data_IF_562896096346
#
_entry.id   IF_562896096346
#
_cell.length_a   1.000
_cell.length_b   1.000
_cell.length_c   1.000
_cell.angle_alpha   90.00
_cell.angle_beta   90.00
_cell.angle_gamma   90.00
#
_symmetry.space_group_name_H-M   'P 1'
#
loop_
_entity.id
_entity.type
_entity.pdbx_description
1 polymer ?
#
# COMPACT_ATOMS: atom_id res chain seq x y z
N UNK A 1 74.03 14.22 -30.78
CA UNK A 1 73.15 14.57 -29.48
C UNK A 1 73.66 14.38 -28.14
N UNK A 2 73.39 15.84 -27.27
CA UNK A 2 73.82 16.36 -26.60
C UNK A 2 73.33 15.40 -25.19
N UNK A 3 72.23 14.73 -25.10
CA UNK A 3 71.50 14.19 -24.55
C UNK A 3 72.04 12.99 -24.01
N UNK A 4 72.25 12.03 -25.54
CA UNK A 4 73.04 10.31 -25.15
C UNK A 4 74.07 10.24 -24.51
N UNK A 5 75.20 11.28 -24.56
CA UNK A 5 76.61 11.70 -24.12
C UNK A 5 76.37 12.11 -22.71
N UNK A 6 75.28 12.68 -22.13
CA UNK A 6 75.24 12.78 -20.80
C UNK A 6 74.11 11.65 -19.78
N UNK A 7 73.99 10.65 -20.56
CA UNK A 7 73.28 9.89 -19.90
C UNK A 7 74.01 8.56 -19.35
N UNK A 8 75.10 8.83 -20.25
CA UNK A 8 76.31 7.53 -19.63
C UNK A 8 76.65 8.18 -18.06
N UNK A 9 77.47 9.54 -18.49
CA UNK A 9 77.64 10.75 -17.23
C UNK A 9 76.86 10.86 -16.07
N UNK A 10 75.61 10.44 -15.92
CA UNK A 10 74.57 10.66 -15.02
C UNK A 10 74.32 8.74 -14.15
N UNK A 11 75.15 7.80 -14.91
CA UNK A 11 74.71 6.83 -14.23
C UNK A 11 76.51 6.42 -13.47
N UNK A 12 77.29 7.18 -14.02
CA UNK A 12 78.52 6.94 -12.93
C UNK A 12 78.73 7.39 -11.36
N UNK A 13 78.14 8.01 -11.35
CA UNK A 13 77.96 8.68 -9.81
C UNK A 13 76.44 7.80 -9.16
N UNK A 14 76.41 6.88 -7.93
CA UNK A 14 75.11 6.60 -7.41
C UNK A 14 74.15 7.67 -6.58
N UNK A 15 75.07 9.19 -6.28
CA UNK A 15 74.70 10.32 -5.31
C UNK A 15 74.25 11.14 -6.14
N UNK A 16 73.30 11.30 -5.86
CA UNK A 16 71.95 12.73 -6.08
C UNK A 16 72.99 13.92 -5.97
N UNK A 17 72.37 14.30 -7.35
CA UNK A 17 73.34 15.87 -7.28
C UNK A 17 72.51 17.00 -6.48
N UNK A 18 73.73 17.60 -5.83
CA UNK A 18 72.94 18.71 -4.95
C UNK A 18 73.02 20.18 -6.59
N UNK A 19 73.06 20.20 -7.22
CA UNK A 19 73.00 21.12 -7.87
C UNK A 19 71.04 21.54 -8.02
N UNK A 20 71.02 22.91 -8.00
CA UNK A 20 69.38 23.12 -7.55
C UNK A 20 68.61 23.29 -8.94
N UNK A 21 68.92 23.16 -9.84
CA UNK A 21 68.39 22.84 -10.88
C UNK A 21 68.01 21.38 -11.12
N UNK A 22 68.98 20.25 -11.14
CA UNK A 22 68.62 19.09 -10.84
C UNK A 22 67.63 18.25 -9.60
N UNK A 23 67.95 19.21 -8.22
CA UNK A 23 67.06 18.70 -7.22
C UNK A 23 65.73 19.04 -7.28
N UNK A 24 65.46 20.01 -8.04
CA UNK A 24 64.53 20.40 -8.85
C UNK A 24 63.40 19.50 -9.88
N UNK A 25 64.21 19.48 -11.22
CA UNK A 25 63.66 18.91 -11.70
C UNK A 25 63.48 16.96 -10.93
N UNK A 26 63.93 16.55 -10.19
CA UNK A 26 63.53 15.27 -9.14
C UNK A 26 62.62 15.55 -8.35
N UNK A 27 62.32 16.30 -8.07
CA UNK A 27 61.22 16.95 -7.30
C UNK A 27 60.14 16.90 -7.47
N UNK A 28 60.05 17.92 -9.13
CA UNK A 28 58.80 18.01 -9.97
C UNK A 28 58.35 15.94 -10.34
N UNK A 29 59.41 15.32 -11.06
CA UNK A 29 59.29 14.22 -11.37
C UNK A 29 58.59 13.67 -10.00
N UNK A 30 59.28 13.57 -9.11
CA UNK A 30 58.37 12.72 -7.75
C UNK A 30 57.01 13.40 -7.51
N UNK A 31 56.68 14.59 -7.82
CA UNK A 31 55.78 15.17 -7.47
C UNK A 31 54.77 14.09 -8.41
N UNK A 32 54.67 14.57 -9.94
CA UNK A 32 54.29 13.47 -10.99
C UNK A 32 53.71 12.55 -10.65
N UNK A 33 54.97 11.74 -10.82
CA UNK A 33 54.35 10.56 -9.93
C UNK A 33 53.59 10.01 -8.85
N UNK A 34 53.75 10.62 -8.32
CA UNK A 34 52.60 10.67 -6.68
C UNK A 34 51.34 11.19 -7.12
N UNK A 35 50.99 12.35 -8.25
CA UNK A 35 49.95 12.51 -8.63
C UNK A 35 49.09 11.66 -9.81
N UNK A 36 49.76 10.71 -10.40
CA UNK A 36 49.79 9.65 -11.08
C UNK A 36 49.57 8.10 -10.59
N UNK A 37 49.97 8.09 -9.00
CA UNK A 37 50.04 6.96 -8.53
C UNK A 37 48.43 7.18 -7.73
N UNK A 38 48.49 8.25 -7.35
CA UNK A 38 46.89 8.94 -6.62
C UNK A 38 45.90 8.56 -7.73
N UNK A 39 45.94 9.40 -8.62
CA UNK A 39 44.94 9.33 -9.94
C UNK A 39 44.14 7.80 -10.27
N UNK A 40 45.52 6.92 -10.23
CA UNK A 40 45.11 5.62 -10.86
C UNK A 40 44.59 5.05 -9.38
N UNK A 41 45.23 5.16 -8.04
CA UNK A 41 44.48 4.60 -6.97
C UNK A 41 42.83 4.74 -6.74
N UNK A 42 42.74 5.83 -6.96
CA UNK A 42 41.18 6.35 -6.87
C UNK A 42 40.46 6.09 -8.38
N UNK A 43 40.53 6.03 -9.36
CA UNK A 43 40.35 4.83 -10.46
C UNK A 43 40.33 4.00 -11.02
N UNK A 44 41.29 3.43 -9.53
CA UNK A 44 41.27 1.29 -10.08
C UNK A 44 40.14 1.31 -10.12
N UNK A 45 39.76 0.32 -11.40
CA UNK A 45 38.37 0.16 -11.46
C UNK A 45 38.59 -1.79 -10.49
N UNK A 46 37.98 -1.80 -9.56
CA UNK A 46 37.10 -3.29 -8.57
C UNK A 46 36.97 -4.15 -9.16
N UNK A 47 37.57 -5.37 -10.20
CA UNK A 47 37.56 -6.25 -10.65
C UNK A 47 37.30 -7.50 -9.21
N UNK A 48 36.66 -8.36 -9.60
CA UNK A 48 36.53 -9.45 -8.16
C UNK A 48 37.03 -10.66 -9.45
N UNK A 49 38.82 -10.30 -9.08
CA UNK A 49 39.20 -11.46 -9.94
C UNK A 49 39.01 -12.68 -9.27
N UNK A 50 39.47 -13.70 -10.23
CA UNK A 50 39.32 -15.29 -9.51
C UNK A 50 37.89 -15.45 -8.63
N UNK A 51 37.40 -15.11 -9.30
CA UNK A 51 35.65 -15.06 -8.10
C UNK A 51 34.47 -15.89 -9.39
N UNK A 52 34.84 -16.69 -9.97
CA UNK A 52 33.97 -17.04 -11.03
C UNK A 52 32.35 -17.64 -10.86
N UNK A 53 32.58 -18.32 -9.53
CA UNK A 53 31.59 -19.44 -9.06
C UNK A 53 31.12 -19.13 -7.95
N UNK A 54 31.13 -18.00 -7.77
CA UNK A 54 30.31 -16.71 -6.70
C UNK A 54 31.42 -16.73 -5.11
N UNK A 55 31.12 -15.96 -4.31
CA UNK A 55 32.32 -15.70 -3.31
C UNK A 55 31.39 -15.83 -1.94
N UNK A 56 30.56 -16.51 -1.79
CA UNK A 56 29.74 -16.50 -0.57
C UNK A 56 29.91 -17.64 0.50
N UNK A 57 30.55 -16.45 1.53
CA UNK A 57 30.69 -17.50 2.77
C UNK A 57 30.00 -17.39 3.71
N UNK A 58 30.09 -17.91 4.92
CA UNK A 58 29.50 -17.69 6.11
C UNK A 58 30.25 -16.22 6.58
N UNK A 59 28.81 -15.63 7.02
CA UNK A 59 28.92 -14.20 8.00
C UNK A 59 29.66 -14.62 9.01
N UNK A 60 30.27 -14.07 9.44
CA UNK A 60 30.92 -13.57 11.45
C UNK A 60 29.88 -11.82 11.79
N UNK A 61 29.39 -11.69 12.94
CA UNK A 61 29.34 -11.09 13.21
C UNK A 61 29.43 -9.68 13.12
N UNK A 62 31.05 -9.58 12.79
CA UNK A 62 31.13 -8.28 12.30
C UNK A 62 31.04 -7.97 10.38
N UNK A 63 30.13 -8.64 9.80
CA UNK A 63 29.87 -9.06 8.86
C UNK A 63 28.29 -7.80 8.90
N UNK A 64 27.96 -8.59 9.79
CA UNK A 64 26.36 -7.75 10.02
C UNK A 64 26.46 -6.07 10.94
N UNK A 65 27.64 -6.27 11.79
CA UNK A 65 27.84 -4.94 12.72
C UNK A 65 27.11 -3.77 12.03
N UNK A 66 27.77 -3.39 10.81
CA UNK A 66 27.13 -2.04 10.12
C UNK A 66 26.22 -1.95 10.02
N UNK A 67 25.22 -2.63 9.90
CA UNK A 67 23.83 -2.70 9.56
C UNK A 67 22.67 -2.93 10.70
N UNK A 68 23.62 -2.80 12.13
CA UNK A 68 22.89 -2.65 12.96
C UNK A 68 22.90 -0.98 13.97
N UNK A 69 21.44 -0.97 14.72
CA UNK A 69 21.76 0.44 15.72
C UNK A 69 22.67 -0.26 16.55
N UNK A 70 23.41 -0.01 16.74
CA UNK A 70 24.25 -0.08 17.90
C UNK A 70 23.93 0.48 19.46
N UNK A 71 23.21 1.69 19.05
CA UNK A 71 22.78 3.14 20.10
C UNK A 71 21.44 2.14 20.81
N UNK A 72 20.60 1.62 19.79
CA UNK A 72 19.06 1.31 20.58
C UNK A 72 19.18 -0.33 19.72
N UNK A 73 18.81 -1.26 20.28
CA UNK A 73 18.38 -2.50 20.25
C UNK A 73 17.39 -2.76 19.71
N UNK A 74 16.35 -1.57 20.08
CA UNK A 74 14.81 -2.07 19.98
C UNK A 74 14.16 -1.07 18.67
N UNK A 75 16.01 -0.40 18.01
CA UNK A 75 15.47 -0.19 16.45
C UNK A 75 15.78 -0.81 15.73
N UNK A 76 16.49 -2.53 16.26
CA UNK A 76 16.43 -3.66 15.16
C UNK A 76 15.37 -4.46 14.60
N UNK A 77 15.53 -4.78 13.21
CA UNK A 77 14.86 -6.23 13.06
C UNK A 77 15.77 -7.47 13.53
N UNK A 78 15.39 -8.14 14.30
CA UNK A 78 15.64 -9.28 14.72
C UNK A 78 15.72 -10.38 13.55
N UNK A 79 16.79 -10.82 13.26
CA UNK A 79 17.24 -12.43 11.91
C UNK A 79 17.70 -13.43 12.84
N UNK A 80 18.41 -13.15 13.87
CA UNK A 80 18.92 -14.35 14.33
C UNK A 80 19.73 -14.10 15.75
N UNK A 81 19.72 -14.68 16.79
CA UNK A 81 20.54 -14.38 18.06
C UNK A 81 21.58 -13.47 17.82
N UNK A 82 22.93 -13.20 17.00
CA UNK A 82 23.48 -12.18 16.76
C UNK A 82 23.19 -11.31 15.41
N UNK A 83 23.12 -11.68 14.17
CA UNK A 83 22.57 -10.73 13.39
C UNK A 83 21.17 -10.11 13.28
N UNK A 84 21.13 -8.59 13.31
CA UNK A 84 19.80 -7.80 12.99
C UNK A 84 20.17 -6.97 11.92
N UNK A 85 19.03 -6.10 11.32
CA UNK A 85 19.42 -5.15 10.64
C UNK A 85 18.23 -3.70 10.76
N UNK A 86 19.44 -2.71 11.51
CA UNK A 86 18.34 -1.20 11.92
C UNK A 86 17.12 -0.91 10.54
N UNK A 87 16.16 -0.42 11.56
CA UNK A 87 15.01 0.09 11.22
C UNK A 87 15.27 1.67 11.13
N UNK A 88 16.59 2.18 11.72
CA UNK A 88 16.70 3.54 12.09
C UNK A 88 17.53 4.17 10.57
N UNK A 89 18.35 5.18 10.89
CA UNK A 89 19.03 5.79 10.17
C UNK A 89 20.43 4.89 10.24
N UNK A 90 20.98 4.26 8.78
CA UNK A 90 21.85 3.73 8.96
C UNK A 90 23.05 4.09 9.17
N UNK A 91 24.50 4.31 9.81
CA UNK A 91 25.75 5.06 9.91
C UNK A 91 26.41 5.36 8.88
N UNK A 92 25.97 5.15 7.49
CA UNK A 92 26.34 5.47 6.39
C UNK A 92 25.31 5.12 5.49
N UNK A 93 25.40 5.61 4.43
CA UNK A 93 23.89 5.23 3.03
C UNK A 93 24.91 4.07 2.28
N UNK A 94 26.24 3.72 2.13
CA UNK A 94 26.04 2.54 1.77
C UNK A 94 25.97 0.73 2.63
N UNK A 95 25.61 1.25 3.91
CA UNK A 95 24.95 0.32 4.95
C UNK A 95 23.67 0.28 4.75
N UNK A 96 22.80 1.28 3.92
CA UNK A 96 21.00 1.26 3.82
C UNK A 96 20.65 -0.04 3.24
N UNK A 97 19.71 -1.03 3.77
CA UNK A 97 19.38 -2.19 3.04
C UNK A 97 17.76 -1.97 2.69
N UNK A 98 17.62 -2.91 2.20
CA UNK A 98 16.00 -3.22 2.20
C UNK A 98 16.05 -3.96 3.40
N UNK A 99 14.39 -3.53 3.68
CA UNK A 99 14.65 -4.24 5.10
C UNK A 99 13.36 -5.53 5.08
N UNK A 100 12.78 -5.70 3.64
CA UNK A 100 11.91 -7.14 3.72
C UNK A 100 12.69 -8.42 3.68
N UNK A 101 11.98 -9.01 4.65
CA UNK A 101 12.72 -10.24 4.85
C UNK A 101 11.97 -11.52 4.16
N UNK A 102 12.97 -12.38 3.64
CA UNK A 102 12.45 -13.31 3.61
C UNK A 102 12.05 -14.47 4.26
N UNK A 103 11.44 -15.58 5.05
CA UNK A 103 12.31 -16.27 6.40
C UNK A 103 11.34 -17.68 5.06
N UNK A 104 12.12 -18.48 5.25
CA UNK A 104 12.42 -19.87 4.19
C UNK A 104 12.42 -20.55 5.45
N UNK A 105 10.80 -22.03 5.34
CA UNK A 105 10.77 -23.05 6.23
C UNK A 105 10.03 -23.68 6.04
N UNK A 106 10.39 -25.05 6.42
CA UNK A 106 9.20 -26.50 6.25
C UNK A 106 8.07 -25.95 7.35
N UNK A 107 6.99 -26.64 7.10
CA UNK A 107 6.07 -26.73 8.21
C UNK A 107 6.72 -27.11 9.70
N UNK A 108 6.53 -26.80 10.80
CA UNK A 108 6.66 -27.29 12.61
C UNK A 108 8.06 -26.63 12.21
N UNK A 109 8.75 -25.71 11.18
CA UNK A 109 10.07 -25.23 11.63
C UNK A 109 10.08 -24.52 12.09
N UNK A 110 9.03 -23.78 12.71
CA UNK A 110 8.85 -22.68 14.28
C UNK A 110 9.26 -20.53 13.89
N UNK A 111 8.77 -20.95 12.33
CA UNK A 111 8.46 -19.68 12.23
C UNK A 111 7.91 -18.82 12.35
N UNK A 112 6.73 -18.70 13.10
CA UNK A 112 6.36 -17.78 13.81
C UNK A 112 6.67 -17.71 15.50
N UNK A 113 7.64 -18.82 16.05
CA UNK A 113 7.87 -18.64 17.23
C UNK A 113 9.30 -18.07 17.56
N UNK A 114 10.09 -18.39 16.36
CA UNK A 114 11.07 -18.02 16.19
C UNK A 114 11.85 -16.45 15.59
N UNK A 115 10.67 -15.99 14.57
CA UNK A 115 10.53 -15.08 13.86
C UNK A 115 9.84 -14.05 14.22
N UNK A 116 8.82 -14.55 14.03
CA UNK A 116 7.75 -13.56 13.91
C UNK A 116 7.12 -12.68 15.88
N UNK A 117 7.23 -14.10 16.25
CA UNK A 117 6.80 -13.61 17.68
C UNK A 117 7.73 -12.58 18.46
N UNK A 118 9.34 -12.82 18.74
CA UNK A 118 10.08 -12.31 19.11
C UNK A 118 10.00 -10.44 18.24
N UNK A 119 9.95 -10.60 17.15
CA UNK A 119 9.78 -8.88 16.50
C UNK A 119 8.51 -8.31 16.88
N UNK A 120 7.55 -9.33 17.47
CA UNK A 120 5.89 -8.39 18.01
C UNK A 120 6.46 -8.30 19.59
N UNK A 121 7.58 -9.06 20.31
CA UNK A 121 7.34 -8.44 21.55
C UNK A 121 8.55 -7.40 21.82
N UNK A 122 9.73 -7.23 20.81
CA UNK A 122 10.51 -6.46 20.99
C UNK A 122 9.36 -4.74 20.71
N UNK A 123 8.09 -4.51 20.29
CA UNK A 123 7.23 -3.45 19.76
C UNK A 123 8.09 -2.34 19.65
N UNK A 124 8.66 -2.35 18.48
CA UNK A 124 9.67 -1.43 17.61
C UNK A 124 8.36 -0.53 16.81
N UNK A 125 7.61 -0.62 16.62
CA UNK A 125 6.63 0.30 15.39
C UNK A 125 5.31 -0.44 15.69
N UNK A 126 4.17 0.17 14.93
CA UNK A 126 3.29 -0.91 14.51
C UNK A 126 2.92 -1.67 13.95
N UNK A 127 2.17 -2.52 13.43
CA UNK A 127 2.12 -3.75 12.82
C UNK A 127 1.09 -4.24 12.20
N UNK A 128 1.10 -4.78 11.19
CA UNK A 128 0.10 -5.80 10.19
C UNK A 128 0.51 -6.81 10.61
N UNK A 129 -0.02 -8.00 10.80
CA UNK A 129 -0.05 -9.59 11.06
C UNK A 129 -1.33 -10.01 10.86
N UNK A 130 -0.90 -10.76 9.36
CA UNK A 130 -1.61 -11.86 9.06
C UNK A 130 -1.40 -13.13 9.87
N UNK A 131 -2.47 -13.33 10.57
CA UNK A 131 -2.38 -14.54 11.84
C UNK A 131 -3.71 -15.76 11.31
N UNK A 132 -2.63 -16.38 10.10
CA UNK A 132 -3.88 -17.65 10.44
C UNK A 132 -4.03 -18.32 11.69
N UNK A 133 -4.88 -19.13 11.74
CA UNK A 133 -5.91 -19.46 13.07
C UNK A 133 -5.70 -18.80 14.05
N UNK A 134 -5.31 -17.49 14.41
CA UNK A 134 -5.44 -16.49 15.04
C UNK A 134 -4.68 -16.77 16.64
N UNK A 135 -3.54 -17.44 15.92
CA UNK A 135 -2.92 -18.08 17.81
C UNK A 135 -1.90 -16.69 17.94
N UNK A 136 -1.39 -15.83 17.26
CA UNK A 136 -0.36 -14.92 17.60
C UNK A 136 -1.33 -13.77 18.59
N UNK A 137 -2.59 -13.41 17.92
CA UNK A 137 -3.11 -12.46 19.08
C UNK A 137 -3.41 -12.86 20.28
N UNK A 138 -3.52 -14.37 20.25
CA UNK A 138 -4.04 -14.75 21.61
C UNK A 138 -2.93 -15.02 22.30
N UNK A 139 -1.64 -15.26 21.98
CA UNK A 139 -0.34 -14.91 22.65
C UNK A 139 0.41 -14.23 23.22
N UNK A 140 0.40 -12.77 21.66
CA UNK A 140 0.87 -11.48 21.56
C UNK A 140 -0.05 -10.45 22.07
N UNK A 141 -1.61 -10.86 22.21
CA UNK A 141 -2.54 -9.37 22.18
C UNK A 141 -2.33 -8.81 23.45
N UNK A 142 -2.54 -9.62 24.85
CA UNK A 142 -2.48 -8.87 26.39
C UNK A 142 -1.02 -8.23 26.59
N UNK A 143 0.34 -8.77 25.82
CA UNK A 143 1.75 -8.13 25.79
C UNK A 143 1.40 -6.37 25.14
N UNK A 144 1.22 -6.46 23.94
CA UNK A 144 0.55 -5.51 23.01
C UNK A 144 -0.22 -4.46 23.72
N UNK A 145 -1.10 -5.08 24.09
CA UNK A 145 -2.22 -4.51 24.93
C UNK A 145 -1.65 -3.55 26.05
N UNK A 146 -0.78 -3.71 26.94
CA UNK A 146 0.16 -3.79 28.03
C UNK A 146 0.94 -2.21 27.63
N UNK A 147 1.47 -2.49 26.61
CA UNK A 147 2.22 -2.00 25.66
C UNK A 147 4.03 -1.64 25.48
N UNK A 148 4.49 -0.81 25.27
CA UNK A 148 5.81 -0.80 25.23
C UNK A 148 6.69 -0.09 26.56
N UNK A 149 7.08 -0.55 27.26
CA UNK A 149 7.80 -0.10 28.71
C UNK A 149 8.39 1.58 28.44
N UNK A 150 8.11 2.16 29.43
CA UNK A 150 8.75 3.54 29.37
C UNK A 150 9.61 3.62 30.54
N UNK A 151 10.83 3.66 30.10
CA UNK A 151 12.00 3.59 31.06
C UNK A 151 12.62 5.18 31.18
N UNK A 152 12.95 5.31 32.51
CA UNK A 152 13.39 6.24 33.37
C UNK A 152 14.56 6.17 34.28
N UNK A 153 15.88 6.30 33.69
CA UNK A 153 16.62 5.96 34.91
C UNK A 153 16.97 4.34 35.23
N UNK A 154 16.47 3.42 34.38
CA UNK A 154 16.69 2.49 34.32
C UNK A 154 15.09 1.44 34.99
N UNK A 155 14.57 2.26 35.04
CA UNK A 155 13.04 2.73 36.26
C UNK A 155 12.47 2.13 35.07
N UNK A 156 11.34 1.22 35.09
CA UNK A 156 9.97 1.09 33.97
C UNK A 156 8.85 2.18 34.89
N UNK A 157 8.59 3.59 34.33
CA UNK A 157 7.81 4.45 34.89
C UNK A 157 6.49 4.13 34.61
N UNK A 158 5.95 3.75 33.66
CA UNK A 158 4.69 3.79 32.89
C UNK A 158 5.14 2.85 31.06
N UNK A 159 3.57 2.76 30.33
CA UNK A 159 3.52 1.74 29.27
C UNK A 159 3.32 2.49 28.70
N UNK A 160 3.52 2.61 27.01
CA UNK A 160 2.73 2.92 25.91
C UNK A 160 1.69 1.99 25.43
N UNK A 161 0.44 1.97 25.77
CA UNK A 161 -0.18 0.59 24.70
C UNK A 161 -0.35 1.20 23.09
N UNK A 162 -0.54 -0.57 22.89
CA UNK A 162 -0.91 -0.81 21.35
C UNK A 162 -2.34 -0.30 21.41
N UNK A 163 -3.05 0.15 20.22
CA UNK A 163 -4.72 0.22 19.99
C UNK A 163 -4.79 -1.30 19.01
N UNK A 164 -4.92 -1.98 19.61
CA UNK A 164 -5.21 -3.37 19.05
C UNK A 164 -6.14 -3.56 18.19
N UNK A 165 -6.58 -3.73 16.94
CA UNK A 165 -7.83 -3.82 15.51
C UNK A 165 -7.06 -5.19 15.22
N UNK A 166 -8.41 -5.91 15.44
CA UNK A 166 -8.88 -7.27 14.69
C UNK A 166 -9.96 -7.34 13.70
N UNK A 167 -9.49 -7.74 12.34
CA UNK A 167 -10.38 -8.04 11.34
C UNK A 167 -10.26 -9.97 11.39
N UNK A 168 -11.55 -10.26 11.37
CA UNK A 168 -11.65 -11.92 11.92
C UNK A 168 -12.37 -12.76 10.79
N UNK A 169 -12.21 -13.47 9.73
CA UNK A 169 -12.72 -13.90 9.05
C UNK A 169 -13.00 -15.16 8.91
N UNK A 170 -12.74 -16.06 10.06
CA UNK A 170 -13.68 -17.21 10.57
C UNK A 170 -14.46 -16.90 11.83
N UNK A 171 -14.47 -15.86 12.68
CA UNK A 171 -15.49 -15.69 13.36
C UNK A 171 -15.84 -14.15 13.61
N UNK A 172 -16.65 -14.16 12.66
CA UNK A 172 -17.23 -12.62 12.14
C UNK A 172 -17.59 -12.00 13.11
N UNK A 173 -18.18 -12.45 14.52
CA UNK A 173 -19.15 -12.41 15.44
C UNK A 173 -17.61 -11.53 16.73
N UNK A 174 -16.50 -11.69 16.31
CA UNK A 174 -15.71 -11.09 16.71
C UNK A 174 -14.45 -10.27 15.63
N UNK A 175 -15.02 -10.00 14.90
CA UNK A 175 -14.06 -8.99 13.73
C UNK A 175 -14.88 -7.49 14.64
N UNK A 176 -13.68 -6.42 13.95
CA UNK A 176 -13.93 -5.65 13.90
C UNK A 176 -14.60 -5.48 12.18
N UNK A 177 -15.40 -3.92 12.26
CA UNK A 177 -15.80 -3.53 10.85
C UNK A 177 -14.53 -2.59 10.26
N UNK A 178 -14.40 -3.18 8.74
CA UNK A 178 -14.13 -2.42 7.59
C UNK A 178 -14.88 -1.80 6.93
N UNK A 179 -14.80 -0.90 6.45
CA UNK A 179 -16.21 -0.23 5.11
C UNK A 179 -14.89 0.53 4.24
N UNK A 180 -14.65 -0.31 3.13
CA UNK A 180 -13.62 0.57 1.91
C UNK A 180 -14.02 1.65 1.62
N UNK A 181 -15.26 2.09 2.15
CA UNK A 181 -15.91 3.50 1.20
C UNK A 181 -15.52 4.21 1.93
N UNK A 182 -14.85 4.41 3.41
CA UNK A 182 -14.96 5.15 5.01
C UNK A 182 -13.14 6.24 4.06
N UNK A 183 -12.58 4.96 3.14
CA UNK A 183 -11.55 5.34 2.67
C UNK A 183 -11.30 6.17 1.43
N UNK A 184 -12.51 6.67 0.41
CA UNK A 184 -12.39 7.32 -0.46
C UNK A 184 -12.60 8.91 0.28
N UNK A 185 -11.44 8.93 0.10
CA UNK A 185 -10.97 10.61 0.35
C UNK A 185 -11.71 11.61 0.11
N UNK A 186 -12.15 13.05 0.62
CA UNK A 186 -12.54 13.65 0.25
C UNK A 186 -11.62 14.88 -0.52
N UNK A 187 -10.46 14.83 -0.28
CA UNK A 187 -9.98 15.57 -1.74
C UNK A 187 -9.77 14.91 -2.96
N UNK A 188 -9.53 13.68 -2.83
CA UNK A 188 -9.37 12.70 -4.10
C UNK A 188 -10.59 11.41 -4.45
N UNK A 189 -11.75 11.85 -4.21
CA UNK A 189 -12.92 10.65 -4.84
C UNK A 189 -13.00 10.29 -5.40
N UNK A 190 -12.53 10.95 -6.65
CA UNK A 190 -12.71 10.12 -8.13
C UNK A 190 -11.63 9.01 -8.45
N UNK A 191 -10.28 9.63 -7.65
CA UNK A 191 -9.70 8.67 -8.15
C UNK A 191 -9.43 7.69 -6.92
N UNK A 192 -9.92 7.67 -5.60
CA UNK A 192 -10.18 6.95 -4.60
C UNK A 192 -11.62 5.91 -4.61
N UNK A 193 -12.21 6.11 -5.63
CA UNK A 193 -13.64 5.35 -6.36
C UNK A 193 -12.77 4.55 -7.36
N UNK A 194 -12.42 5.11 -7.85
CA UNK A 194 -11.69 3.97 -9.19
C UNK A 194 -10.76 3.23 -8.83
N UNK A 195 -10.11 3.53 -7.96
CA UNK A 195 -9.10 2.39 -6.88
C UNK A 195 -9.55 1.15 -5.74
N UNK A 196 -10.75 1.70 -5.64
CA UNK A 196 -11.54 1.07 -4.82
C UNK A 196 -12.42 -0.40 -6.00
N UNK A 197 -13.49 0.00 -7.00
CA UNK A 197 -13.64 -0.37 -8.14
C UNK A 197 -12.81 -1.56 -8.64
N UNK A 198 -10.99 -0.43 -9.06
CA UNK A 198 -10.15 -1.71 -9.71
C UNK A 198 -10.01 -3.10 -8.34
N UNK A 199 -9.81 -2.71 -6.87
CA UNK A 199 -9.15 -3.86 -6.34
C UNK A 199 -11.18 -4.70 -5.88
N UNK A 200 -11.96 -4.26 -5.91
CA UNK A 200 -13.26 -4.61 -6.20
C UNK A 200 -13.10 -6.19 -6.86
N UNK A 201 -13.01 -5.88 -8.19
CA UNK A 201 -12.89 -6.19 -9.62
C UNK A 201 -11.41 -7.15 -9.66
N UNK A 202 -10.97 -6.84 -9.03
CA UNK A 202 -9.14 -7.70 -8.72
C UNK A 202 -9.60 -8.72 -8.17
N UNK A 203 -9.96 -8.38 -6.73
CA UNK A 203 -10.32 -9.56 -5.88
C UNK A 203 -11.58 -10.14 -5.88
N UNK A 204 -12.37 -10.26 -6.82
CA UNK A 204 -13.06 -10.82 -7.53
C UNK A 204 -13.19 -11.73 -8.69
N UNK A 205 -12.37 -11.29 -9.43
CA UNK A 205 -12.08 -12.11 -10.87
C UNK A 205 -11.26 -13.81 -10.14
N UNK A 206 -10.64 -13.53 -9.21
CA UNK A 206 -10.15 -15.25 -9.10
C UNK A 206 -8.76 -15.47 -9.96
N UNK A 207 -8.38 -16.80 -10.11
CA UNK A 207 -7.13 -16.77 -10.99
C UNK A 207 -7.43 -17.26 -12.38
N UNK A 208 -8.86 -16.44 -12.94
CA UNK A 208 -8.85 -16.64 -14.07
C UNK A 208 -7.93 -15.97 -15.00
N UNK A 209 -7.01 -16.34 -15.61
CA UNK A 209 -6.20 -15.89 -17.09
C UNK A 209 -7.42 -15.87 -17.92
N UNK A 210 -7.83 -14.93 -18.54
CA UNK A 210 -7.97 -14.72 -19.90
C UNK A 210 -9.54 -13.91 -19.89
N UNK A 211 -10.26 -13.47 -18.83
CA UNK A 211 -11.51 -12.69 -19.29
C UNK A 211 -11.58 -11.59 -20.14
N UNK A 212 -12.90 -11.62 -20.74
CA UNK A 212 -13.77 -10.53 -21.41
C UNK A 212 -13.35 -9.58 -20.77
N UNK A 213 -12.05 -9.01 -21.91
CA UNK A 213 -11.84 -7.36 -21.57
C UNK A 213 -13.13 -6.09 -21.63
N UNK A 214 -14.17 -6.65 -22.07
CA UNK A 214 -15.43 -5.89 -22.53
C UNK A 214 -16.25 -5.26 -20.85
N UNK A 215 -16.58 -6.78 -20.58
CA UNK A 215 -17.44 -6.83 -19.51
C UNK A 215 -16.56 -5.86 -18.40
N UNK A 216 -15.49 -6.35 -17.76
CA UNK A 216 -14.30 -5.54 -16.71
C UNK A 216 -14.77 -4.60 -17.17
N UNK A 217 -14.53 -4.04 -18.18
CA UNK A 217 -14.77 -2.76 -19.00
C UNK A 217 -16.27 -2.29 -18.13
N UNK A 218 -16.94 -2.51 -18.89
CA UNK A 218 -18.58 -2.31 -18.67
C UNK A 218 -18.74 -2.47 -16.63
N UNK A 219 -18.36 -3.21 -15.82
CA UNK A 219 -18.80 -3.41 -14.75
C UNK A 219 -17.75 -1.87 -13.84
N UNK A 220 -16.55 -1.90 -14.83
CA UNK A 220 -15.93 -0.85 -13.83
C UNK A 220 -16.81 0.79 -14.15
N UNK A 221 -17.61 0.87 -15.40
CA UNK A 221 -18.33 1.90 -15.81
C UNK A 221 -19.54 1.97 -14.55
N UNK A 222 -20.28 0.86 -14.46
CA UNK A 222 -21.20 0.53 -13.69
C UNK A 222 -21.07 1.06 -11.98
N UNK A 223 -20.46 0.21 -11.64
CA UNK A 223 -19.64 0.30 -9.82
C UNK A 223 -19.10 2.16 -10.08
N UNK A 224 -18.37 2.18 -10.73
CA UNK A 224 -18.38 3.71 -10.48
C UNK A 224 -18.74 4.76 -10.31
N UNK A 225 -20.30 4.93 -11.60
CA UNK A 225 -21.31 5.64 -11.17
C UNK A 225 -21.97 5.30 -10.27
N UNK A 226 -22.10 3.78 -9.59
CA UNK A 226 -22.99 3.94 -8.41
C UNK A 226 -22.23 4.20 -7.05
N UNK A 227 -21.02 4.09 -6.93
CA UNK A 227 -20.55 4.52 -5.53
C UNK A 227 -20.30 5.68 -5.36
N UNK A 228 -19.81 6.65 -6.92
CA UNK A 228 -20.24 7.89 -7.12
C UNK A 228 -21.27 8.51 -6.76
N UNK A 229 -22.45 7.53 -6.92
CA UNK A 229 -23.79 8.29 -6.70
C UNK A 229 -24.18 8.37 -5.52
N UNK A 230 -23.62 7.06 -4.78
CA UNK A 230 -24.26 6.67 -3.41
C UNK A 230 -23.63 7.87 -2.80
N UNK A 231 -22.09 8.35 -2.86
CA UNK A 231 -22.09 9.07 -2.05
C UNK A 231 -21.98 10.50 -2.14
N UNK A 232 -22.64 10.91 -3.78
CA UNK A 232 -23.37 12.01 -3.31
C UNK A 232 -24.59 12.11 -3.21
N UNK A 233 -25.47 11.39 -3.71
CA UNK A 233 -27.16 11.32 -3.06
C UNK A 233 -27.28 10.86 -1.64
N UNK A 234 -26.89 9.78 -0.74
CA UNK A 234 -27.10 9.13 0.31
C UNK A 234 -25.80 9.92 1.43
N UNK A 235 -26.93 9.69 2.41
CA UNK A 235 -26.16 10.32 4.06
C UNK A 235 -24.85 8.99 3.79
N UNK A 236 -23.88 9.57 5.07
CA UNK A 236 -22.88 9.11 5.13
C UNK A 236 -22.83 7.40 5.52
N UNK A 237 -23.67 7.29 6.75
CA UNK A 237 -24.30 6.05 7.31
C UNK A 237 -24.45 4.72 6.05
N UNK A 238 -25.13 5.35 4.83
CA UNK A 238 -25.40 4.26 3.46
C UNK A 238 -24.48 4.12 2.75
N UNK A 239 -22.57 4.67 2.85
CA UNK A 239 -21.77 4.65 2.10
C UNK A 239 -21.27 3.34 1.92
N UNK A 240 -21.89 1.98 1.70
CA UNK A 240 -21.36 0.90 1.70
C UNK A 240 -21.92 -0.15 0.99
N UNK A 241 -21.08 -1.34 1.06
CA UNK A 241 -21.69 -2.22 0.01
C UNK A 241 -23.02 -2.75 0.19
N UNK A 242 -23.73 -2.35 1.33
CA UNK A 242 -24.89 -3.13 1.33
C UNK A 242 -26.02 -2.31 0.57
N UNK A 243 -25.61 -0.49 0.47
CA UNK A 243 -26.60 0.10 -0.82
C UNK A 243 -26.45 -0.18 -1.89
N UNK A 244 -24.34 -0.45 -2.19
CA UNK A 244 -24.11 -1.01 -3.55
C UNK A 244 -25.11 -1.81 -4.26
N UNK A 245 -25.16 -2.83 -3.46
CA UNK A 245 -26.12 -4.33 -3.97
C UNK A 245 -27.16 -4.05 -4.01
N UNK A 246 -28.10 -3.17 -3.41
CA UNK A 246 -29.04 -2.33 -3.59
C UNK A 246 -29.56 -1.68 -4.77
N UNK A 247 -28.34 -0.45 -4.90
CA UNK A 247 -28.28 -0.09 -6.17
C UNK A 247 -28.28 -0.69 -7.26
N UNK A 248 -27.41 -2.22 -7.46
CA UNK A 248 -27.78 -3.38 -8.79
C UNK A 248 -29.06 -3.97 -8.23
N UNK A 249 -29.69 -4.40 -7.34
CA UNK A 249 -31.00 -4.42 -7.65
C UNK A 249 -31.85 -3.96 -7.71
N UNK A 250 -32.31 -2.38 -7.61
CA UNK A 250 -33.00 -1.88 -8.14
C UNK A 250 -32.94 -1.42 -9.44
N UNK A 251 -31.77 -2.04 -10.28
CA UNK A 251 -31.51 -1.53 -11.62
C UNK A 251 -32.08 -2.45 -12.36
N UNK A 252 -33.21 -2.79 -12.78
CA UNK A 252 -34.09 -3.39 -13.41
C UNK A 252 -34.28 -3.11 -14.86
N UNK A 253 -33.78 -3.78 -15.83
CA UNK A 253 -33.60 -3.39 -17.36
C UNK A 253 -34.61 -4.12 -18.07
N UNK A 254 -35.50 -3.41 -19.19
CA UNK A 254 -36.82 -3.79 -20.13
C UNK A 254 -35.97 -4.23 -21.19
N UNK A 255 -36.22 -5.03 -22.10
CA UNK A 255 -35.16 -5.13 -23.46
C UNK A 255 -36.20 -4.84 -24.40
N UNK A 256 -37.93 -4.68 -23.92
CA UNK A 256 -38.79 -4.24 -25.25
C UNK A 256 -39.12 -2.89 -25.03
N UNK A 257 -38.71 -2.14 -24.01
CA UNK A 257 -38.92 -0.58 -23.92
C UNK A 257 -37.58 -0.15 -23.20
N UNK A 258 -37.18 1.37 -23.86
CA UNK A 258 -35.82 1.74 -24.24
C UNK A 258 -36.51 3.35 -23.40
N UNK A 259 -38.20 3.17 -22.72
CA UNK A 259 -38.49 4.05 -22.30
C UNK A 259 -38.72 3.87 -20.85
N UNK A 260 -38.44 2.80 -20.21
CA UNK A 260 -38.39 2.64 -19.08
C UNK A 260 -37.41 2.81 -18.13
N UNK A 261 -37.63 3.72 -17.31
CA UNK A 261 -36.37 4.08 -16.20
C UNK A 261 -37.07 3.15 -14.96
N UNK A 262 -35.94 2.70 -14.23
CA UNK A 262 -35.65 1.99 -12.89
C UNK A 262 -35.54 3.16 -11.94
N UNK A 263 -35.34 2.77 -10.71
CA UNK A 263 -35.20 3.61 -9.67
C UNK A 263 -33.95 4.09 -10.10
N UNK A 264 -33.12 3.82 -10.28
CA UNK A 264 -31.44 3.97 -10.93
C UNK A 264 -31.59 5.19 -11.58
N UNK A 265 -31.99 4.63 -12.78
CA UNK A 265 -32.58 5.65 -13.76
C UNK A 265 -33.54 7.37 -13.28
N UNK A 266 -34.00 6.66 -12.50
CA UNK A 266 -34.69 8.38 -11.82
C UNK A 266 -33.54 8.85 -10.66
N UNK A 267 -32.94 7.95 -10.01
CA UNK A 267 -31.87 8.99 -9.60
C UNK A 267 -30.80 9.86 -10.00
N UNK A 268 -30.00 8.99 -11.14
CA UNK A 268 -29.36 9.75 -12.04
C UNK A 268 -29.81 10.92 -12.55
N UNK A 269 -31.49 10.72 -13.14
CA UNK A 269 -32.08 11.61 -13.75
C UNK A 269 -32.16 13.24 -13.06
N UNK A 270 -32.89 13.26 -11.86
CA UNK A 270 -32.99 13.98 -10.60
C UNK A 270 -31.10 14.46 -10.38
N UNK A 271 -29.95 13.57 -10.27
CA UNK A 271 -29.26 13.87 -9.63
C UNK A 271 -28.53 15.00 -10.82
N UNK A 272 -28.45 14.33 -11.91
CA UNK A 272 -28.03 15.83 -13.02
C UNK A 272 -28.98 17.15 -12.74
N UNK A 273 -30.13 17.27 -12.62
CA UNK A 273 -31.55 18.45 -12.89
C UNK A 273 -30.74 19.49 -11.52
N UNK A 274 -30.02 18.18 -10.06
CA UNK A 274 -30.23 19.32 -8.86
C UNK A 274 -28.82 19.71 -9.17
N UNK A 275 -27.69 19.19 -9.63
CA UNK A 275 -26.32 19.18 -9.61
C UNK A 275 -26.03 20.56 -11.23
N UNK A 276 -26.83 20.64 -11.87
CA UNK A 276 -26.94 21.49 -13.62
C UNK A 276 -27.76 22.45 -12.85
N UNK A 277 -28.95 22.53 -11.83
CA UNK A 277 -29.74 24.05 -11.37
C UNK A 277 -30.94 23.76 -13.01
N UNK A 278 -31.45 22.63 -13.32
CA UNK A 278 -32.10 22.31 -14.79
C UNK A 278 -33.30 21.94 -14.44
N UNK A 279 -34.34 22.04 -13.61
CA UNK A 279 -35.57 22.32 -13.32
C UNK A 279 -36.61 22.52 -13.97
N UNK A 280 -37.60 21.94 -14.57
CA UNK A 280 -38.93 22.80 -15.34
C UNK A 280 -39.47 23.42 -14.50
N UNK A 281 -39.96 24.22 -15.10
CA UNK A 281 -40.93 25.09 -14.33
C UNK A 281 -42.32 24.38 -13.18
N UNK A 282 -42.68 23.35 -14.48
CA UNK A 282 -43.83 22.70 -13.90
C UNK A 282 -43.30 20.96 -13.86
N UNK A 283 -41.88 20.77 -13.12
CA UNK A 283 -41.83 19.75 -13.00
C UNK A 283 -42.54 18.52 -11.94
N UNK A 284 -43.55 17.18 -12.05
CA UNK A 284 -44.23 16.95 -11.75
C UNK A 284 -43.45 16.16 -11.11
N UNK A 285 -43.58 15.22 -9.41
CA UNK A 285 -43.08 14.04 -9.06
C UNK A 285 -44.31 13.27 -9.03
N UNK A 286 -44.00 11.69 -9.12
CA UNK A 286 -44.82 10.79 -9.18
C UNK A 286 -44.30 10.24 -8.07
N UNK A 287 -45.88 9.14 -7.20
CA UNK A 287 -45.68 8.69 -5.47
C UNK A 287 -44.02 8.28 -5.69
N UNK A 288 -44.09 7.27 -6.84
CA UNK A 288 -42.59 6.84 -7.13
C UNK A 288 -41.18 7.40 -6.41
N UNK A 289 -40.96 8.80 -7.16
CA UNK A 289 -40.38 10.14 -7.41
C UNK A 289 -40.47 10.94 -6.14
N UNK A 290 -41.13 10.99 -5.20
CA UNK A 290 -41.72 12.12 -4.47
C UNK A 290 -40.59 12.52 -3.42
N UNK A 291 -39.63 11.55 -3.20
CA UNK A 291 -38.21 11.74 -1.98
C UNK A 291 -37.67 12.57 -3.22
N UNK A 292 -37.40 13.16 -4.61
CA UNK A 292 -36.87 13.73 -5.36
C UNK A 292 -36.75 15.30 -4.72
N UNK A 293 -38.41 15.51 -4.66
CA UNK A 293 -38.62 16.89 -4.58
C UNK A 293 -38.04 17.73 -3.68
N UNK A 294 -37.29 17.39 -2.73
CA UNK A 294 -36.75 18.19 -1.58
C UNK A 294 -35.08 18.54 -2.04
N UNK A 295 -35.20 17.79 -3.71
CA UNK A 295 -33.54 18.40 -4.48
C UNK A 295 -33.94 19.79 -4.94
N UNK A 296 -35.35 20.28 -5.11
CA UNK A 296 -35.64 21.44 -6.03
C UNK A 296 -34.78 22.27 -4.98
N UNK A 297 -35.52 22.44 -3.71
CA UNK A 297 -35.14 23.50 -3.52
C UNK A 297 -33.89 23.35 -2.46
N UNK A 298 -32.94 22.33 -2.60
CA UNK A 298 -31.60 22.16 -1.64
C UNK A 298 -30.67 22.98 -2.30
N UNK A 299 -29.70 23.73 -1.97
CA UNK A 299 -28.55 23.82 -2.42
C UNK A 299 -27.42 22.58 -2.62
N UNK A 300 -26.70 23.11 -3.57
CA UNK A 300 -25.48 21.81 -4.13
C UNK A 300 -24.29 22.35 -4.04
N UNK A 301 -23.57 21.27 -2.87
CA UNK A 301 -22.28 21.78 -2.51
C UNK A 301 -21.31 21.55 -3.91
N UNK A 302 -20.26 22.75 -4.26
CA UNK A 302 -19.12 22.27 -4.98
C UNK A 302 -18.87 20.99 -5.46
N UNK A 303 -18.40 20.08 -4.00
CA UNK A 303 -17.97 18.85 -4.39
C UNK A 303 -19.23 18.05 -5.03
N UNK A 304 -20.21 18.05 -4.08
CA UNK A 304 -21.21 17.08 -4.98
C UNK A 304 -21.81 17.48 -6.54
N UNK A 305 -21.63 18.56 -6.92
CA UNK A 305 -21.50 18.98 -8.23
C UNK A 305 -20.60 18.64 -8.97
N UNK A 306 -19.13 18.00 -8.40
CA UNK A 306 -18.12 17.52 -9.12
C UNK A 306 -18.51 16.51 -9.41
N UNK A 307 -18.83 15.78 -8.11
CA UNK A 307 -18.84 13.94 -7.98
C UNK A 307 -19.68 13.42 -8.91
N UNK A 308 -20.82 14.35 -8.96
CA UNK A 308 -21.90 14.47 -9.60
C UNK A 308 -21.96 14.28 -10.80
N UNK A 309 -21.06 15.02 -11.61
CA UNK A 309 -20.94 15.13 -12.81
C UNK A 309 -20.15 14.06 -13.19
N UNK A 310 -19.40 13.23 -12.46
CA UNK A 310 -18.47 12.15 -12.54
C UNK A 310 -19.23 11.38 -12.33
N UNK A 311 -20.36 11.00 -11.42
CA UNK A 311 -21.21 9.84 -11.59
C UNK A 311 -22.31 9.38 -12.64
N UNK A 312 -23.00 10.76 -13.54
CA UNK A 312 -23.59 11.21 -14.36
C UNK A 312 -22.88 10.62 -15.88
N UNK A 313 -21.47 10.89 -15.92
CA UNK A 313 -20.81 10.80 -16.79
C UNK A 313 -20.68 9.37 -17.04
N UNK A 314 -20.08 8.40 -16.21
CA UNK A 314 -19.81 7.16 -15.79
C UNK A 314 -21.02 6.29 -16.29
N UNK A 315 -22.46 6.84 -15.93
CA UNK A 315 -23.56 6.15 -15.74
C UNK A 315 -23.92 6.39 -17.51
N UNK A 316 -23.61 7.60 -18.19
CA UNK A 316 -24.48 7.58 -19.73
C UNK A 316 -23.48 6.57 -20.42
N UNK A 317 -21.97 6.63 -20.11
CA UNK A 317 -21.35 5.80 -20.54
C UNK A 317 -21.70 4.14 -20.49
N UNK A 318 -22.39 3.80 -19.51
CA UNK A 318 -23.06 2.46 -19.52
C UNK A 318 -24.28 2.00 -19.96
N UNK A 319 -24.82 3.54 -20.20
CA UNK A 319 -26.03 3.23 -20.85
C UNK A 319 -25.97 3.70 -22.56
N UNK A 320 -25.03 3.50 -22.74
CA UNK A 320 -24.81 3.70 -24.05
C UNK A 320 -25.15 1.82 -24.80
N UNK A 321 -24.91 0.90 -23.82
CA UNK A 321 -25.15 -0.51 -23.87
C UNK A 321 -26.68 -0.90 -24.30
N UNK A 322 -27.44 -1.40 -25.08
CA UNK A 322 -28.20 -1.78 -25.51
C UNK A 322 -29.06 -3.17 -24.15
N UNK A 323 -30.45 -3.26 -24.09
CA UNK A 323 -31.40 -3.61 -22.61
C UNK A 323 -31.11 -5.08 -22.42
N UNK A 324 -30.45 -5.72 -23.66
CA UNK A 324 -30.12 -7.16 -23.39
C UNK A 324 -28.26 -7.40 -22.84
N UNK A 325 -27.66 -6.64 -23.57
CA UNK A 325 -26.05 -6.10 -22.78
C UNK A 325 -26.19 -5.98 -21.46
N UNK A 326 -26.87 -4.79 -21.01
CA UNK A 326 -27.06 -3.96 -19.99
C UNK A 326 -27.62 -4.96 -18.92
N UNK A 327 -28.51 -5.94 -19.06
CA UNK A 327 -29.14 -6.63 -18.16
C UNK A 327 -27.85 -8.25 -18.40
N UNK A 328 -27.41 -8.07 -18.87
CA UNK A 328 -25.89 -8.75 -19.09
C UNK A 328 -24.86 -8.34 -18.00
N UNK A 329 -24.46 -7.17 -18.13
CA UNK A 329 -23.67 -6.32 -17.30
C UNK A 329 -23.70 -6.42 -15.68
N UNK A 330 -25.12 -6.21 -15.48
CA UNK A 330 -25.75 -6.20 -14.38
C UNK A 330 -25.81 -7.80 -13.34
N UNK A 331 -25.93 -8.55 -14.04
CA UNK A 331 -26.24 -10.06 -13.60
C UNK A 331 -24.42 -10.39 -13.27
N UNK A 332 -23.34 -9.79 -14.25
CA UNK A 332 -22.08 -9.53 -13.79
C UNK A 332 -21.32 -9.42 -12.72
N UNK A 333 -22.28 -8.22 -12.05
CA UNK A 333 -22.00 -7.42 -11.10
C UNK A 333 -22.56 -8.02 -9.69
N UNK A 334 -23.65 -8.57 -10.07
CA UNK A 334 -24.37 -8.89 -9.04
C UNK A 334 -23.90 -10.22 -8.41
N UNK A 335 -23.19 -10.84 -9.97
CA UNK A 335 -22.20 -12.16 -9.45
C UNK A 335 -21.24 -11.63 -8.04
N UNK A 336 -20.24 -10.84 -8.51
CA UNK A 336 -19.07 -10.31 -8.12
C UNK A 336 -19.51 -10.05 -6.48
N UNK A 337 -20.78 -9.19 -6.04
CA UNK A 337 -21.32 -9.03 -4.93
C UNK A 337 -21.84 -10.03 -4.06
N UNK A 338 -21.88 -11.23 -5.08
CA UNK A 338 -22.81 -11.90 -4.07
C UNK A 338 -22.17 -12.64 -2.98
N UNK A 339 -20.87 -12.82 -2.52
CA UNK A 339 -20.24 -12.74 -1.26
C UNK A 339 -20.43 -11.61 -0.19
N UNK A 340 -20.81 -11.03 -0.85
CA UNK A 340 -20.84 -9.74 0.22
C UNK A 340 -22.48 -9.97 0.63
N UNK A 341 -23.56 -10.26 -0.12
CA UNK A 341 -24.31 -10.52 0.55
C UNK A 341 -24.55 -11.55 1.31
N UNK A 342 -24.04 -11.64 1.81
CA UNK A 342 -23.72 -12.79 3.16
C UNK A 342 -24.51 -12.19 4.73
N UNK A 343 -25.04 -12.00 5.49
CA UNK A 343 -25.42 -11.20 6.42
C UNK A 343 -24.32 -10.93 7.39
N UNK A 344 -23.67 -11.87 7.53
CA UNK A 344 -22.31 -11.97 8.29
C UNK A 344 -21.21 -10.95 7.93
N UNK A 345 -20.94 -10.92 6.34
CA UNK A 345 -20.29 -10.16 6.05
C UNK A 345 -20.46 -8.72 5.43
N UNK A 346 -22.14 -8.58 5.62
CA UNK A 346 -22.44 -7.33 5.38
C UNK A 346 -22.64 -6.22 6.71
N UNK A 347 -22.86 -7.42 7.89
CA UNK A 347 -22.38 -6.35 8.75
C UNK A 347 -20.92 -5.69 9.07
N UNK A 348 -20.22 -6.95 8.98
CA UNK A 348 -18.81 -6.39 9.24
C UNK A 348 -17.83 -5.59 7.88
N UNK A 349 -18.65 -5.38 6.99
CA UNK A 349 -18.73 -3.98 5.90
C UNK A 349 -19.50 -2.92 6.10
N UNK A 350 -20.21 -3.06 7.00
CA UNK A 350 -21.48 -1.85 6.95
C UNK A 350 -20.77 -0.34 7.33
N UNK A 351 -19.60 -0.06 8.72
CA UNK A 351 -19.04 1.02 9.00
C UNK A 351 -17.79 0.71 9.43
N UNK A 352 -16.73 1.87 9.87
CA UNK A 352 -15.62 1.48 9.52
C UNK A 352 -14.88 1.50 11.34
N UNK A 353 -14.42 1.05 11.49
CA UNK A 353 -13.75 0.63 13.23
C UNK A 353 -11.92 0.50 13.08
N UNK A 354 -11.61 0.07 11.45
CA UNK A 354 -10.06 -0.44 11.47
C UNK A 354 -9.58 0.79 11.11
N UNK A 355 -9.64 1.77 11.27
CA UNK A 355 -9.38 2.97 10.88
C UNK A 355 -7.39 3.22 10.10
N UNK A 356 -7.88 2.40 9.18
CA UNK A 356 -6.17 2.43 8.56
C UNK A 356 -5.49 2.98 8.30
N UNK A 357 -6.10 4.02 7.64
CA UNK A 357 -5.18 5.24 7.50
C UNK A 357 -4.34 5.87 8.51
N UNK A 358 -4.89 5.47 10.08
CA UNK A 358 -4.17 6.15 11.16
C UNK A 358 -2.48 5.15 11.57
N UNK A 359 -2.90 4.00 10.96
CA UNK A 359 -1.47 3.00 11.37
C UNK A 359 -0.58 3.79 11.15
N UNK A 360 0.21 3.92 12.17
CA UNK A 360 1.46 4.71 12.29
C UNK A 360 1.55 5.94 13.40
N UNK A 361 0.40 6.98 13.25
CA UNK A 361 0.51 7.86 13.71
C UNK A 361 0.43 7.22 15.35
N UNK A 362 -0.11 6.41 15.62
CA UNK A 362 -0.09 5.90 16.89
C UNK A 362 0.02 4.38 16.76
N UNK A 363 0.85 3.82 17.93
CA UNK A 363 1.41 2.60 18.11
C UNK A 363 0.16 1.58 17.90
N UNK A 364 -0.14 0.89 16.81
CA UNK A 364 -1.22 0.35 16.33
C UNK A 364 -0.56 -0.91 15.91
N UNK A 365 -1.76 -2.83 16.56
CA UNK A 365 -1.27 -3.50 16.30
C UNK A 365 -2.35 -4.24 15.80
N UNK A 366 -2.74 -4.30 13.73
CA UNK A 366 -3.73 -4.70 13.30
C UNK A 366 -3.66 -6.39 13.29
N UNK A 367 -4.40 -7.28 13.38
CA UNK A 367 -4.20 -8.88 13.28
C UNK A 367 -5.35 -8.89 12.55
N UNK A 368 -4.58 -9.39 11.48
CA UNK A 368 -6.33 -10.26 10.57
C UNK A 368 -5.83 -11.54 10.14
N UNK A 369 -7.21 -12.12 10.99
CA UNK A 369 -7.38 -13.85 11.37
C UNK A 369 -8.13 -14.16 10.32
N UNK A 370 -7.12 -15.12 9.54
CA UNK A 370 -7.75 -15.95 8.08
C UNK A 370 -8.16 -17.37 8.66
N UNK A 371 -8.56 -18.26 7.85
CA UNK A 371 -8.28 -19.59 8.14
C UNK A 371 -7.08 -20.68 7.55
N UNK A 372 -6.29 -21.38 8.05
CA UNK A 372 -4.99 -21.39 7.61
C UNK A 372 -5.42 -22.83 6.48
N UNK A 373 -6.34 -23.27 6.27
CA UNK A 373 -7.38 -24.38 5.41
C UNK A 373 -8.35 -23.76 4.34
N UNK A 374 -8.14 -22.98 2.93
CA UNK A 374 -8.67 -22.41 2.29
C UNK A 374 -9.40 -23.53 1.51
N UNK A 375 -10.44 -24.53 1.65
CA UNK A 375 -11.38 -24.92 0.63
C UNK A 375 -12.40 -23.91 0.30
#
# INVERSE_FOLDING_TARGET
MPFFTNLGNALTNPLPSLHPLDAFVGFMTAVIAKLVLEYKRKHRKKYAEDKEYGSARWGTPKDIEPYMDRQNFDNNVLLTQTERITMGKPSNVKYARNQNVLVVGGSGSGKTRFYVKPNLMQMHSSYVVTDPKGTVLVECGKMLQKGKPVVKNGKIIGYTPYSIRVFNTIDFSKSMHYNPFAYIRPESREQDILRTVEVLITNTTGDQKGGDEFWVKAEKLLYTSYIALIITMCPEEEWNFETLIDFVNASECREDDETFKNAIDWAFYYLERWIENAWEQDEQFSEENENYAELKDAEVDDWRASLGRFAVRQYKAYKLAAGKTAKSILISCATRLAPFSIDKVLEITSYDEMHLDTIGDKLTALFIIISDTDD
#
